data_IF_790748753713
#
_entry.id   IF_790748753713
#
_cell.length_a   1.000
_cell.length_b   1.000
_cell.length_c   1.000
_cell.angle_alpha   90.00
_cell.angle_beta   90.00
_cell.angle_gamma   90.00
#
_symmetry.space_group_name_H-M   'P 1'
#
loop_
_entity.id
_entity.type
_entity.pdbx_description
1 polymer ?
#
# COMPACT_ATOMS: atom_id res chain seq x y z
N UNK A 1 -40.38 68.51 -28.48
CA UNK A 1 -40.39 67.01 -29.32
C UNK A 1 -39.04 66.86 -29.05
N UNK A 2 -38.60 65.49 -28.90
CA UNK A 2 -37.26 64.99 -29.15
C UNK A 2 -37.42 64.77 -30.49
N UNK A 3 -36.04 65.26 -31.38
CA UNK A 3 -36.07 64.89 -32.46
C UNK A 3 -36.19 63.36 -32.85
N UNK A 4 -36.37 62.94 -34.26
CA UNK A 4 -35.53 61.81 -34.51
C UNK A 4 -33.95 61.26 -34.59
N UNK A 5 -33.72 62.38 -34.38
CA UNK A 5 -31.88 62.75 -34.24
C UNK A 5 -31.58 62.35 -33.11
N UNK A 6 -32.09 62.98 -32.24
CA UNK A 6 -31.80 62.51 -30.39
C UNK A 6 -32.30 61.44 -29.98
N UNK A 7 -33.24 60.49 -30.68
CA UNK A 7 -33.27 59.86 -30.71
C UNK A 7 -31.73 58.24 -30.93
N UNK A 8 -31.57 59.24 -32.33
CA UNK A 8 -30.45 58.16 -33.02
C UNK A 8 -29.33 58.49 -32.13
N UNK A 9 -28.65 59.55 -31.55
CA UNK A 9 -27.53 59.51 -31.01
C UNK A 9 -27.66 58.73 -29.57
N UNK A 10 -29.05 59.15 -28.92
CA UNK A 10 -29.23 58.23 -27.87
C UNK A 10 -28.99 56.51 -28.05
N UNK A 11 -29.53 56.10 -28.77
CA UNK A 11 -29.57 54.90 -29.27
C UNK A 11 -27.47 54.02 -29.66
N UNK A 12 -26.79 55.09 -30.45
CA UNK A 12 -25.91 55.23 -30.77
C UNK A 12 -24.75 55.28 -29.89
N UNK A 13 -24.98 55.79 -29.07
CA UNK A 13 -24.28 56.34 -27.45
C UNK A 13 -24.58 54.59 -26.29
N UNK A 14 -25.64 54.38 -26.23
CA UNK A 14 -25.88 53.48 -25.65
C UNK A 14 -25.31 51.46 -26.29
N UNK A 15 -25.54 51.74 -27.54
CA UNK A 15 -24.77 50.41 -28.06
C UNK A 15 -23.30 50.48 -27.99
N UNK A 16 -22.65 51.99 -28.29
CA UNK A 16 -20.89 52.08 -28.21
C UNK A 16 -20.54 51.55 -26.64
N UNK A 17 -21.87 51.94 -25.47
CA UNK A 17 -21.52 51.67 -24.61
C UNK A 17 -21.15 50.14 -24.36
N UNK A 18 -22.59 49.09 -24.73
CA UNK A 18 -22.73 47.75 -24.34
C UNK A 18 -21.68 47.42 -24.87
N UNK A 19 -20.83 47.80 -26.41
CA UNK A 19 -19.92 46.86 -26.95
C UNK A 19 -18.45 47.64 -26.00
N UNK A 20 -18.23 48.76 -25.75
CA UNK A 20 -17.22 48.74 -24.40
C UNK A 20 -17.29 47.70 -23.06
N UNK A 21 -18.80 47.27 -22.65
CA UNK A 21 -19.25 46.43 -21.51
C UNK A 21 -18.70 44.97 -22.27
N UNK A 22 -19.04 44.67 -23.39
CA UNK A 22 -18.86 43.19 -24.01
C UNK A 22 -17.18 42.79 -24.17
N UNK A 23 -16.54 44.16 -24.33
CA UNK A 23 -15.00 44.47 -24.94
C UNK A 23 -14.59 44.13 -23.21
N UNK A 24 -14.51 44.54 -22.32
CA UNK A 24 -14.35 44.53 -21.15
C UNK A 24 -14.34 42.86 -20.69
N UNK A 25 -15.89 43.01 -20.57
CA UNK A 25 -16.16 41.68 -20.63
C UNK A 25 -14.83 39.91 -20.69
N UNK A 26 -15.18 40.28 -22.26
CA UNK A 26 -14.02 39.51 -22.98
C UNK A 26 -12.69 39.48 -22.32
N UNK A 27 -11.99 40.39 -22.01
CA UNK A 27 -11.18 41.12 -21.67
C UNK A 27 -10.76 39.68 -20.31
N UNK A 28 -12.11 39.87 -19.44
CA UNK A 28 -11.63 39.58 -17.92
C UNK A 28 -11.83 38.05 -18.25
N UNK A 29 -12.88 37.52 -19.15
CA UNK A 29 -12.83 36.22 -19.50
C UNK A 29 -11.55 35.68 -20.19
N UNK A 30 -10.33 36.47 -21.09
CA UNK A 30 -9.43 35.75 -21.37
C UNK A 30 -8.44 35.81 -19.73
N UNK A 31 -8.61 36.40 -19.46
CA UNK A 31 -7.65 36.87 -18.07
C UNK A 31 -7.89 35.46 -17.01
N UNK A 32 -9.62 35.52 -16.78
CA UNK A 32 -9.65 34.08 -15.88
C UNK A 32 -9.65 33.12 -16.81
N UNK A 33 -9.45 32.36 -17.77
CA UNK A 33 -9.30 31.76 -18.32
C UNK A 33 -7.61 31.02 -18.26
N UNK A 34 -6.83 32.67 -19.08
CA UNK A 34 -5.67 31.97 -18.11
C UNK A 34 -5.12 31.84 -16.80
N UNK A 35 -5.50 32.09 -16.10
CA UNK A 35 -5.25 32.19 -14.23
C UNK A 35 -5.77 30.52 -14.11
N UNK A 36 -6.82 29.80 -14.38
CA UNK A 36 -7.66 29.05 -14.95
C UNK A 36 -6.54 27.60 -14.85
N UNK A 37 -6.00 27.46 -16.34
CA UNK A 37 -4.99 26.82 -16.52
C UNK A 37 -3.73 27.05 -16.32
N UNK A 38 -3.34 28.23 -15.69
CA UNK A 38 -2.52 28.42 -14.53
C UNK A 38 -2.35 27.46 -13.27
N UNK A 39 -3.55 27.79 -12.32
CA UNK A 39 -4.17 27.18 -11.38
C UNK A 39 -3.98 25.29 -11.64
N UNK A 40 -4.79 24.85 -12.84
CA UNK A 40 -4.73 23.63 -13.01
C UNK A 40 -3.29 22.97 -13.15
N UNK A 41 -2.46 23.66 -13.84
CA UNK A 41 -0.99 23.06 -14.26
C UNK A 41 -0.68 22.68 -12.72
N UNK A 42 -0.12 24.32 -11.81
CA UNK A 42 -0.01 24.08 -10.64
C UNK A 42 -0.74 22.50 -9.98
N UNK A 43 -1.86 22.67 -9.93
CA UNK A 43 -2.57 21.52 -8.96
C UNK A 43 -2.03 19.95 -9.71
N UNK A 44 -1.80 20.19 -10.84
CA UNK A 44 -1.07 18.79 -11.42
C UNK A 44 -0.17 18.34 -11.19
N UNK A 45 1.09 19.56 -11.17
CA UNK A 45 2.62 19.63 -10.64
C UNK A 45 2.82 19.22 -9.09
N UNK A 46 1.76 19.72 -8.14
CA UNK A 46 2.01 19.23 -6.68
C UNK A 46 0.93 17.66 -6.71
N UNK A 47 -0.02 17.60 -7.23
CA UNK A 47 -0.31 16.11 -6.91
C UNK A 47 0.79 15.16 -7.41
N UNK A 48 1.64 15.19 -8.54
CA UNK A 48 2.90 14.43 -9.02
C UNK A 48 3.92 14.37 -8.16
N UNK A 49 4.14 15.52 -7.06
CA UNK A 49 4.89 16.13 -6.39
C UNK A 49 4.52 14.83 -4.64
N UNK A 50 3.29 15.30 -4.56
CA UNK A 50 2.70 14.76 -3.54
C UNK A 50 2.74 12.75 -3.78
N UNK A 51 2.38 12.51 -4.89
CA UNK A 51 2.58 11.34 -5.17
C UNK A 51 3.52 10.43 -5.11
N UNK A 52 4.95 11.47 -5.67
CA UNK A 52 6.58 10.54 -5.37
C UNK A 52 6.79 10.59 -3.89
N UNK A 53 6.41 11.86 -3.33
CA UNK A 53 6.40 11.56 -1.92
C UNK A 53 5.93 10.89 -0.84
N UNK A 54 4.76 10.48 -1.28
CA UNK A 54 3.84 9.37 -0.66
C UNK A 54 4.58 7.62 -1.47
N UNK A 55 5.09 7.96 -2.15
CA UNK A 55 5.91 6.31 -2.83
C UNK A 55 7.74 6.13 -1.95
N UNK A 56 7.88 7.65 -1.69
CA UNK A 56 9.37 7.26 -0.73
C UNK A 56 9.49 6.49 0.30
N UNK A 57 7.88 7.77 1.25
CA UNK A 57 7.89 7.07 2.58
C UNK A 57 7.35 5.69 2.19
N UNK A 58 6.60 5.00 1.74
CA UNK A 58 6.22 3.80 1.32
C UNK A 58 7.80 2.73 1.50
N UNK A 59 8.85 3.34 0.76
CA UNK A 59 9.47 2.55 0.16
C UNK A 59 10.35 2.18 1.37
N UNK A 60 10.60 3.24 2.11
CA UNK A 60 11.39 3.71 3.51
C UNK A 60 10.86 2.92 4.31
N UNK A 61 9.50 2.67 4.50
CA UNK A 61 8.51 1.69 5.63
C UNK A 61 8.87 0.45 5.39
N UNK A 62 8.33 -0.06 3.81
CA UNK A 62 9.06 -1.42 3.46
C UNK A 62 10.82 -1.63 3.85
N UNK A 63 12.14 -0.80 3.84
CA UNK A 63 13.36 -1.29 4.21
C UNK A 63 12.90 -0.93 5.71
N UNK A 64 12.42 -0.31 6.35
CA UNK A 64 12.77 -0.50 8.14
C UNK A 64 12.03 -1.44 8.33
N UNK A 65 10.84 -1.79 7.81
CA UNK A 65 10.44 -3.57 8.26
C UNK A 65 11.12 -4.71 8.02
N UNK A 66 11.72 -4.69 6.92
CA UNK A 66 12.60 -5.98 6.38
C UNK A 66 13.93 -5.46 7.40
N UNK A 67 15.05 -4.25 7.63
CA UNK A 67 15.75 -4.70 8.37
C UNK A 67 15.28 -5.20 9.82
N UNK A 68 14.19 -4.74 9.84
CA UNK A 68 13.57 -4.66 11.55
C UNK A 68 13.55 -6.31 11.43
N UNK A 69 12.83 -7.03 10.73
CA UNK A 69 12.41 -8.76 10.61
C UNK A 69 13.62 -9.31 10.57
N UNK A 70 14.71 -8.77 9.57
CA UNK A 70 16.14 -9.55 9.91
C UNK A 70 17.11 -9.33 11.24
N UNK A 71 16.73 -8.34 11.26
CA UNK A 71 17.63 -8.33 12.92
C UNK A 71 17.04 -9.02 14.01
N UNK A 72 15.75 -9.08 13.94
CA UNK A 72 14.76 -10.19 15.00
C UNK A 72 15.00 -11.76 14.82
N UNK A 73 15.32 -11.86 12.99
CA UNK A 73 15.44 -13.56 12.67
C UNK A 73 17.07 -13.67 13.28
N UNK A 74 18.33 -13.05 13.51
CA UNK A 74 19.23 -13.27 13.99
C UNK A 74 19.26 -14.10 15.43
N UNK A 75 18.62 -13.16 16.37
CA UNK A 75 18.56 -14.09 17.86
C UNK A 75 17.85 -15.26 17.74
N UNK A 76 16.65 -15.19 17.29
CA UNK A 76 16.04 -16.70 16.87
C UNK A 76 17.00 -18.00 16.36
N UNK A 77 17.61 -17.24 15.76
CA UNK A 77 18.38 -18.71 14.81
C UNK A 77 19.79 -18.95 15.70
N UNK A 78 20.14 -18.32 16.44
CA UNK A 78 21.51 -18.33 17.52
C UNK A 78 20.48 -19.20 18.36
N UNK A 79 19.57 -18.97 19.19
CA UNK A 79 18.86 -19.45 20.36
C UNK A 79 18.64 -21.08 19.80
N UNK A 80 17.77 -21.37 18.51
CA UNK A 80 17.93 -22.63 17.90
C UNK A 80 18.71 -23.31 17.85
N UNK A 81 19.95 -22.96 17.10
CA UNK A 81 20.91 -23.45 16.88
C UNK A 81 21.48 -24.11 18.03
N UNK A 82 21.72 -23.61 19.13
CA UNK A 82 22.21 -23.11 20.77
C UNK A 82 21.31 -25.06 21.22
N UNK A 83 20.03 -24.64 20.80
CA UNK A 83 19.16 -25.77 21.48
C UNK A 83 19.14 -27.01 20.95
N UNK A 84 19.30 -26.56 19.44
CA UNK A 84 19.55 -28.06 18.76
C UNK A 84 20.88 -28.96 19.42
N UNK A 85 21.75 -28.12 18.99
CA UNK A 85 23.45 -28.97 19.67
C UNK A 85 23.55 -29.22 21.40
N UNK A 86 22.24 -28.71 22.20
CA UNK A 86 22.04 -29.78 22.91
C UNK A 86 21.18 -31.05 23.15
N UNK A 87 20.37 -30.89 22.03
CA UNK A 87 19.40 -32.04 21.60
C UNK A 87 20.45 -32.79 21.29
N UNK A 88 21.38 -32.93 20.14
CA UNK A 88 22.62 -33.35 19.66
C UNK A 88 23.70 -34.34 20.44
N UNK A 89 23.56 -33.72 21.39
CA UNK A 89 24.43 -34.89 22.50
C UNK A 89 23.31 -35.98 22.82
N UNK A 90 21.93 -36.08 22.73
CA UNK A 90 21.12 -37.56 22.71
C UNK A 90 20.55 -37.70 21.63
N UNK A 91 20.43 -36.47 20.97
CA UNK A 91 20.38 -37.76 19.48
C UNK A 91 20.98 -36.57 18.32
N UNK A 92 21.83 -37.59 18.04
CA UNK A 92 23.32 -37.16 16.83
C UNK A 92 22.28 -36.61 15.09
N UNK A 93 21.40 -37.25 15.16
CA UNK A 93 20.20 -37.02 13.93
C UNK A 93 19.99 -35.17 13.60
N UNK A 94 19.89 -34.91 14.96
CA UNK A 94 19.92 -33.65 15.08
C UNK A 94 20.71 -32.36 14.80
N UNK A 95 21.53 -32.75 14.19
CA UNK A 95 22.81 -32.05 13.50
C UNK A 95 22.42 -31.65 12.38
N UNK A 96 21.88 -32.53 11.49
CA UNK A 96 21.06 -32.42 10.21
C UNK A 96 20.07 -31.41 9.94
N UNK A 97 19.22 -30.77 11.08
CA UNK A 97 18.57 -29.57 11.58
C UNK A 97 19.30 -28.73 11.80
N UNK A 98 20.56 -28.69 12.47
CA UNK A 98 21.39 -27.74 12.99
C UNK A 98 21.60 -26.95 11.61
N UNK A 99 22.31 -27.82 10.62
CA UNK A 99 23.24 -27.58 9.59
C UNK A 99 21.83 -26.90 8.55
N UNK A 100 20.17 -27.49 8.28
CA UNK A 100 19.48 -26.76 7.40
C UNK A 100 18.91 -25.27 7.60
N UNK A 101 18.87 -25.29 9.25
CA UNK A 101 18.94 -24.25 9.72
C UNK A 101 20.10 -22.88 9.46
N UNK A 102 21.22 -23.31 9.25
CA UNK A 102 22.12 -22.82 9.61
C UNK A 102 22.10 -22.13 7.95
N UNK A 103 21.84 -23.25 7.34
CA UNK A 103 21.79 -22.85 5.36
C UNK A 103 20.57 -21.79 5.01
N UNK A 104 19.42 -21.78 5.75
CA UNK A 104 18.27 -20.88 5.76
C UNK A 104 18.81 -19.49 5.72
N UNK A 105 19.39 -19.49 6.95
CA UNK A 105 20.26 -18.39 7.85
C UNK A 105 21.13 -17.85 6.52
N UNK A 106 22.10 -18.84 6.02
CA UNK A 106 22.81 -18.01 4.82
C UNK A 106 21.94 -17.65 3.60
N UNK A 107 20.91 -18.00 3.46
CA UNK A 107 20.29 -17.98 2.17
C UNK A 107 19.34 -16.36 2.70
N UNK A 108 18.87 -16.02 3.84
CA UNK A 108 18.30 -15.17 3.87
C UNK A 108 19.25 -14.22 4.06
N UNK A 109 20.47 -14.34 4.34
CA UNK A 109 21.64 -13.25 4.95
C UNK A 109 21.82 -12.81 3.46
N UNK A 110 22.32 -13.59 1.82
CA UNK A 110 22.33 -13.43 1.11
C UNK A 110 21.48 -12.53 0.17
N UNK A 111 20.47 -12.63 0.20
CA UNK A 111 19.13 -12.09 -0.52
C UNK A 111 18.47 -10.83 0.12
N UNK A 112 19.55 -10.19 1.31
CA UNK A 112 18.59 -9.04 2.35
C UNK A 112 19.27 -7.70 1.75
N UNK A 113 20.65 -8.10 1.42
CA UNK A 113 21.84 -7.00 0.62
C UNK A 113 21.07 -6.55 -0.83
N UNK A 114 20.97 -7.48 -1.80
CA UNK A 114 20.26 -7.39 -2.90
C UNK A 114 19.18 -6.54 -3.14
N UNK A 115 18.19 -7.35 -2.22
CA UNK A 115 16.66 -6.88 -2.09
C UNK A 115 16.33 -4.89 -1.74
N UNK A 116 17.60 -4.85 -0.76
CA UNK A 116 17.25 -3.04 0.46
C UNK A 116 18.42 -2.46 -1.43
N UNK A 117 19.05 -3.33 -1.64
CA UNK A 117 19.83 -2.21 -2.74
C UNK A 117 19.01 -1.79 -3.81
N UNK A 118 18.02 -2.77 -4.56
CA UNK A 118 16.90 -2.47 -5.05
C UNK A 118 15.53 -1.55 -4.60
N UNK A 119 15.60 -1.76 -3.65
CA UNK A 119 14.50 -0.78 -3.47
C UNK A 119 14.89 0.48 -3.04
N UNK A 120 16.62 0.91 -2.63
CA UNK A 120 16.85 2.19 -2.90
C UNK A 120 17.02 2.42 -4.46
N UNK A 121 17.47 1.59 -5.47
CA UNK A 121 17.08 2.26 -6.85
C UNK A 121 15.77 2.70 -7.76
N UNK A 122 14.92 2.04 -6.78
CA UNK A 122 13.53 2.11 -7.25
C UNK A 122 12.87 3.85 -5.80
N UNK A 123 13.82 3.96 -5.05
CA UNK A 123 13.44 5.13 -4.86
C UNK A 123 14.43 6.23 -5.53
N UNK A 124 15.50 5.91 -6.16
CA UNK A 124 16.10 6.76 -6.83
C UNK A 124 15.30 7.21 -8.26
N UNK A 125 14.99 5.81 -8.79
CA UNK A 125 14.17 6.07 -9.98
C UNK A 125 12.91 7.06 -9.74
N UNK A 126 12.28 6.95 -8.47
CA UNK A 126 11.35 7.72 -8.05
C UNK A 126 11.30 9.58 -7.86
N UNK A 127 12.44 9.57 -7.72
CA UNK A 127 12.99 11.14 -6.97
C UNK A 127 13.76 11.22 -8.75
N UNK A 128 13.98 10.91 -9.37
CA UNK A 128 14.50 11.64 -10.78
C UNK A 128 13.15 11.45 -11.94
N UNK A 129 11.97 11.30 -11.20
CA UNK A 129 10.68 10.95 -11.91
C UNK A 129 11.01 10.35 -13.17
N UNK A 130 11.34 8.87 -13.17
CA UNK A 130 11.27 8.29 -14.48
C UNK A 130 10.65 6.47 -13.78
N UNK A 131 9.83 6.35 -13.05
CA UNK A 131 9.03 5.22 -12.69
C UNK A 131 7.46 6.02 -12.57
N UNK A 132 6.46 5.44 -13.49
CA UNK A 132 5.45 5.68 -13.28
C UNK A 132 4.89 5.05 -12.14
N UNK A 133 4.13 5.69 -11.97
CA UNK A 133 3.76 5.63 -9.95
C UNK A 133 2.71 4.26 -9.72
N UNK A 134 3.00 3.46 -10.55
CA UNK A 134 1.74 2.25 -10.25
C UNK A 134 2.53 1.50 -8.98
N UNK A 135 1.81 1.80 -7.80
CA UNK A 135 2.34 1.13 -6.47
C UNK A 135 1.22 0.57 -6.69
N UNK A 136 0.60 -0.78 -6.13
CA UNK A 136 -0.71 -1.20 -5.51
C UNK A 136 -0.90 -0.09 -3.88
N UNK A 137 -1.55 1.16 -4.45
CA UNK A 137 -2.52 1.87 -3.74
C UNK A 137 -2.82 0.67 -2.72
N UNK A 138 -2.22 1.35 -1.28
CA UNK A 138 -2.19 0.22 -0.06
C UNK A 138 -3.87 0.48 0.50
N UNK A 139 -4.61 0.68 -0.04
CA UNK A 139 -5.85 0.60 0.36
C UNK A 139 -6.11 -0.18 1.62
N UNK A 140 -4.89 -0.24 2.33
CA UNK A 140 -5.76 -0.66 3.83
C UNK A 140 -5.53 0.18 4.98
N UNK A 141 -6.14 1.13 5.12
CA UNK A 141 -6.53 1.45 6.10
C UNK A 141 -7.11 0.33 6.85
N UNK A 142 -6.06 -0.63 7.43
CA UNK A 142 -6.73 -1.23 8.29
C UNK A 142 -6.60 -0.73 9.94
N UNK A 143 -8.15 -1.19 10.55
CA UNK A 143 -7.84 -0.43 11.59
C UNK A 143 -6.46 -0.80 12.67
N UNK A 144 -6.30 -0.23 13.47
CA UNK A 144 -5.31 0.02 14.41
C UNK A 144 -5.47 -1.67 15.18
N UNK A 145 -4.12 -1.90 15.03
CA UNK A 145 -3.98 -3.64 15.59
C UNK A 145 -4.21 -2.98 16.74
N UNK A 146 -5.59 -2.86 17.38
CA UNK A 146 -5.71 -3.09 19.53
C UNK A 146 -4.87 -4.55 19.87
N UNK A 147 -3.71 -3.91 20.62
CA UNK A 147 -3.20 -4.49 21.88
C UNK A 147 -4.16 -5.51 22.10
N UNK A 148 -4.94 -6.87 22.25
CA UNK A 148 -5.55 -7.30 23.31
C UNK A 148 -5.03 -7.13 24.07
N UNK A 149 -5.17 -6.41 25.35
CA UNK A 149 -5.00 -6.37 27.16
C UNK A 149 -6.32 -7.73 27.30
N UNK A 150 -5.53 -8.70 27.13
CA UNK A 150 -5.97 -9.67 28.28
C UNK A 150 -5.00 -10.93 28.40
N UNK A 151 -4.35 -11.25 29.23
CA UNK A 151 -3.57 -12.43 29.86
C UNK A 151 -3.98 -13.70 29.69
N UNK A 152 -3.43 -14.42 28.94
CA UNK A 152 -3.41 -15.88 28.91
C UNK A 152 -3.99 -17.00 28.70
N UNK A 153 -4.85 -16.85 27.18
CA UNK A 153 -5.47 -17.89 26.74
C UNK A 153 -5.05 -18.33 24.98
N UNK A 154 -4.24 -17.23 24.62
CA UNK A 154 -3.79 -17.25 23.16
C UNK A 154 -2.72 -18.42 22.76
N UNK A 155 -1.45 -18.46 23.87
CA UNK A 155 -0.45 -19.03 23.77
C UNK A 155 -0.65 -20.74 22.89
N UNK A 156 -1.49 -21.15 22.62
CA UNK A 156 -1.78 -22.37 22.37
C UNK A 156 -2.02 -22.68 20.36
N UNK A 157 -2.72 -21.68 19.96
CA UNK A 157 -3.36 -21.49 18.91
C UNK A 157 -1.92 -21.61 17.98
N UNK A 158 -1.39 -22.38 17.15
CA UNK A 158 -0.41 -22.82 16.21
C UNK A 158 -1.06 -22.12 14.65
N UNK A 159 0.35 -21.34 14.03
CA UNK A 159 -0.37 -19.95 12.97
C UNK A 159 -1.28 -21.47 11.49
N UNK A 160 -2.27 -20.61 11.20
CA UNK A 160 -2.97 -20.99 10.23
C UNK A 160 -2.39 -22.18 9.33
N UNK A 161 -1.39 -21.71 8.77
CA UNK A 161 -0.42 -22.63 7.63
C UNK A 161 -0.08 -24.12 8.29
N UNK A 162 -0.17 -24.15 9.54
CA UNK A 162 0.20 -25.81 9.99
C UNK A 162 -1.04 -26.68 10.36
N UNK A 163 -1.89 -26.00 9.92
CA UNK A 163 -3.40 -26.93 9.88
C UNK A 163 -3.37 -27.60 8.79
N UNK A 164 -2.92 -28.81 8.66
CA UNK A 164 -3.20 -29.82 7.30
C UNK A 164 -4.58 -30.56 8.13
N UNK A 165 -5.26 -30.36 6.70
CA UNK A 165 -6.90 -31.08 6.32
C UNK A 165 -6.72 -32.14 7.04
N UNK A 166 -7.40 -32.86 7.85
CA UNK A 166 -7.38 -34.17 8.19
C UNK A 166 -9.21 -34.30 7.92
N UNK A 167 -9.18 -35.18 6.60
CA UNK A 167 -10.11 -36.32 5.94
C UNK A 167 -10.36 -36.94 6.63
N UNK A 168 -11.41 -36.93 7.52
CA UNK A 168 -11.83 -38.65 8.16
C UNK A 168 -13.01 -38.65 7.79
N UNK A 169 -12.87 -40.08 7.37
CA UNK A 169 -13.88 -41.22 6.94
C UNK A 169 -14.97 -41.52 8.02
N UNK A 170 -16.22 -40.81 8.04
CA UNK A 170 -16.90 -41.79 9.41
C UNK A 170 -18.01 -42.42 8.04
N UNK A 171 -17.59 -43.59 7.31
CA UNK A 171 -18.57 -44.66 7.35
C UNK A 171 -18.98 -45.12 8.57
N UNK A 172 -20.38 -44.94 8.98
CA UNK A 172 -20.81 -46.60 9.92
C UNK A 172 -22.44 -45.91 10.31
N UNK A 173 -23.14 -47.03 8.86
CA UNK A 173 -24.03 -47.62 8.94
C UNK A 173 -25.21 -47.25 9.65
N UNK A 174 -26.29 -46.18 10.33
CA UNK A 174 -27.83 -46.47 10.98
C UNK A 174 -28.08 -47.50 10.04
N UNK A 175 -28.61 -48.53 10.95
CA UNK A 175 -29.87 -49.74 10.38
C UNK A 175 -30.58 -48.94 11.11
N UNK A 176 -31.64 -49.09 9.94
CA UNK A 176 -33.48 -48.64 10.92
C UNK A 176 -34.06 -50.40 10.49
N UNK A 177 -35.04 -51.23 11.04
CA UNK A 177 -35.84 -51.51 11.19
C UNK A 177 -37.08 -50.93 11.27
N UNK A 178 -38.28 -50.59 9.97
CA UNK A 178 -39.55 -50.67 9.79
C UNK A 178 -39.64 -51.53 9.40
N UNK A 179 -40.81 -52.56 9.11
CA UNK A 179 -41.85 -53.03 8.54
C UNK A 179 -42.68 -53.45 9.30
N UNK A 180 -43.93 -53.46 9.75
CA UNK A 180 -44.90 -53.20 10.30
C UNK A 180 -46.02 -54.53 9.51
N UNK A 181 -46.84 -55.20 9.70
CA UNK A 181 -47.30 -56.69 9.76
C UNK A 181 -47.74 -56.87 8.58
N UNK A 182 -48.35 -57.98 8.13
CA UNK A 182 -49.53 -58.27 7.49
C UNK A 182 -50.61 -58.15 7.55
#
# INVERSE_FOLDING_TARGET
MFGKDDLVDNLSRDLDRARGRRDALASEATTLTAQIAEIEARLSEEKKRRERERVLCEIEAIKTRIKQAAGAFTPVVDGLSKAIESAAAVVPEARELNSFLVSVATEIDSVLDPLLRELDQRADAVRTGHVALDLPSSANEAPPIELPKDSNERLLRFPAWLSRDKETDKKETAESPRSTAA
#
